data_IF_454519296335
#
_entry.id   IF_454519296335
#
_cell.length_a   1.000
_cell.length_b   1.000
_cell.length_c   1.000
_cell.angle_alpha   90.00
_cell.angle_beta   90.00
_cell.angle_gamma   90.00
#
_symmetry.space_group_name_H-M   'P 1'
#
loop_
_entity.id
_entity.type
_entity.pdbx_description
1 polymer ?
#
# COMPACT_ATOMS: atom_id res chain seq x y z
N UNK A 1 16.70 -24.49 24.61
CA UNK A 1 15.02 -24.78 25.52
C UNK A 1 14.32 -23.68 24.65
N UNK A 2 13.57 -24.25 23.83
CA UNK A 2 12.46 -23.18 22.91
C UNK A 2 11.10 -22.36 24.77
N UNK A 3 11.07 -21.27 24.34
CA UNK A 3 10.53 -20.63 25.31
C UNK A 3 8.67 -20.96 24.88
N UNK A 4 8.75 -22.05 25.66
CA UNK A 4 7.48 -22.67 25.17
C UNK A 4 6.09 -22.09 25.80
N UNK A 5 5.19 -21.76 25.01
CA UNK A 5 4.02 -21.00 25.57
C UNK A 5 2.65 -22.12 26.51
N UNK A 6 3.00 -21.81 27.51
CA UNK A 6 2.33 -21.97 29.06
C UNK A 6 0.93 -22.53 29.28
N UNK A 7 0.19 -22.92 29.46
CA UNK A 7 -1.22 -23.08 30.13
C UNK A 7 -1.53 -21.82 31.05
N UNK A 8 -1.01 -21.80 31.78
CA UNK A 8 -0.78 -20.48 33.24
C UNK A 8 -0.64 -19.34 32.02
N UNK A 9 -0.60 -18.91 31.64
CA UNK A 9 -0.05 -17.68 30.73
C UNK A 9 -1.01 -17.84 29.48
N UNK A 10 -1.41 -18.33 29.10
CA UNK A 10 -2.74 -18.60 28.54
C UNK A 10 -3.56 -18.19 28.93
N UNK A 11 -3.84 -18.72 30.11
CA UNK A 11 -5.56 -18.78 30.98
C UNK A 11 -5.36 -17.02 31.39
N UNK A 12 -3.97 -16.73 31.61
CA UNK A 12 -3.82 -14.88 32.06
C UNK A 12 -4.14 -14.01 30.97
N UNK A 13 -3.92 -14.24 29.66
CA UNK A 13 -4.32 -13.49 28.34
C UNK A 13 -5.68 -14.03 28.27
N UNK A 14 -6.11 -14.99 28.50
CA UNK A 14 -7.46 -15.07 28.29
C UNK A 14 -8.59 -13.93 29.55
N UNK A 15 -7.63 -14.01 29.82
CA UNK A 15 -8.64 -13.06 31.71
C UNK A 15 -8.73 -11.67 31.10
N UNK A 16 -7.09 -11.07 30.92
CA UNK A 16 -6.90 -9.92 30.13
C UNK A 16 -7.60 -9.56 28.90
N UNK A 17 -7.98 -10.01 27.75
CA UNK A 17 -8.83 -10.12 27.20
C UNK A 17 -10.16 -9.71 27.29
N UNK A 18 -10.91 -10.81 28.16
CA UNK A 18 -12.03 -10.94 28.58
C UNK A 18 -12.39 -9.83 28.97
N UNK A 19 -11.27 -9.00 30.18
CA UNK A 19 -11.74 -7.73 31.20
C UNK A 19 -11.68 -6.09 29.66
N UNK A 20 -11.31 -6.78 29.05
CA UNK A 20 -11.24 -5.49 27.65
C UNK A 20 -12.65 -5.56 27.17
N UNK A 21 -13.40 -4.71 27.21
CA UNK A 21 -14.63 -4.40 26.35
C UNK A 21 -14.65 -4.32 24.66
N UNK A 22 -13.78 -3.29 24.40
CA UNK A 22 -12.89 -2.74 22.96
C UNK A 22 -12.20 -4.41 22.83
N UNK A 23 -11.62 -4.90 23.03
CA UNK A 23 -11.59 -6.25 22.66
C UNK A 23 -12.07 -7.56 21.67
N UNK A 24 -13.68 -7.11 22.98
CA UNK A 24 -14.49 -8.01 22.43
C UNK A 24 -15.19 -7.04 21.01
N UNK A 25 -15.26 -6.27 20.98
CA UNK A 25 -15.77 -5.48 19.85
C UNK A 25 -14.79 -5.43 18.44
N UNK A 26 -13.60 -5.77 19.01
CA UNK A 26 -12.32 -5.73 17.65
C UNK A 26 -12.42 -6.82 17.76
N UNK A 27 -12.42 -7.80 18.44
CA UNK A 27 -12.72 -9.55 17.67
C UNK A 27 -14.21 -9.87 17.07
N UNK A 28 -15.35 -9.16 17.51
CA UNK A 28 -16.54 -9.36 16.59
C UNK A 28 -16.28 -8.63 15.02
N UNK A 29 -15.37 -7.46 15.10
CA UNK A 29 -15.57 -6.69 14.03
C UNK A 29 -13.95 -7.53 12.93
N UNK A 30 -13.24 -8.04 13.65
CA UNK A 30 -11.91 -8.74 12.73
C UNK A 30 -12.65 -9.99 12.32
N UNK A 31 -13.26 -10.60 12.59
CA UNK A 31 -13.71 -12.13 12.52
C UNK A 31 -14.91 -12.21 11.35
N UNK A 32 -15.52 -10.87 11.07
CA UNK A 32 -16.44 -10.69 9.89
C UNK A 32 -16.60 -9.98 8.94
N UNK A 33 -15.23 -8.89 8.94
CA UNK A 33 -14.88 -8.20 7.45
C UNK A 33 -13.30 -8.24 7.21
N UNK A 34 -12.75 -7.47 5.83
CA UNK A 34 -12.18 -7.34 5.94
C UNK A 34 -10.96 -6.54 6.99
N UNK A 35 -9.59 -7.23 6.92
CA UNK A 35 -9.08 -6.45 7.93
C UNK A 35 -8.91 -4.70 7.95
N UNK A 36 -7.91 -4.78 6.63
CA UNK A 36 -7.66 -3.57 5.69
C UNK A 36 -8.43 -2.57 5.69
N UNK A 37 -10.01 -2.42 5.35
CA UNK A 37 -11.11 -1.84 5.63
C UNK A 37 -11.54 -1.53 6.83
N UNK A 38 -10.92 -1.94 7.33
CA UNK A 38 -12.37 -1.99 9.18
C UNK A 38 -10.65 -1.44 9.69
N UNK A 39 -9.65 -1.35 9.67
CA UNK A 39 -8.45 -0.94 10.29
C UNK A 39 -8.17 0.83 9.34
N UNK A 40 -8.98 1.22 8.67
CA UNK A 40 -8.78 2.24 7.53
C UNK A 40 -9.12 3.49 8.36
N UNK A 41 -8.57 4.44 8.92
CA UNK A 41 -8.31 6.07 9.79
C UNK A 41 -9.70 6.25 8.87
N UNK A 42 -11.00 7.05 8.88
CA UNK A 42 -11.81 7.70 7.83
C UNK A 42 -11.20 9.30 7.88
N UNK A 43 -10.76 9.15 9.29
CA UNK A 43 -9.95 10.86 9.67
C UNK A 43 -8.87 11.00 8.73
N UNK A 44 -7.63 10.18 8.49
CA UNK A 44 -6.92 10.40 7.61
C UNK A 44 -7.39 10.87 6.12
N UNK A 45 -8.18 10.04 5.98
CA UNK A 45 -8.57 9.77 4.08
C UNK A 45 -9.39 11.11 3.93
N UNK A 46 -10.12 11.63 4.72
CA UNK A 46 -10.72 13.02 4.86
C UNK A 46 -10.09 13.93 4.81
N UNK A 47 -8.57 13.96 5.87
CA UNK A 47 -7.24 15.13 5.74
C UNK A 47 -6.40 15.35 4.92
N UNK A 48 -6.54 13.59 3.91
CA UNK A 48 -5.07 13.57 2.53
C UNK A 48 -6.01 15.12 2.06
N UNK A 49 -4.41 16.09 1.47
CA UNK A 49 -5.29 17.20 -0.06
C UNK A 49 -3.96 16.73 -0.63
N UNK A 50 -4.38 16.33 -1.92
CA UNK A 50 -3.64 16.16 -2.92
C UNK A 50 -3.75 17.32 -3.93
N UNK A 51 -3.39 18.64 -3.43
CA UNK A 51 -3.34 19.69 -4.20
C UNK A 51 -1.74 20.50 -3.79
N UNK A 52 -0.78 20.81 -5.05
CA UNK A 52 0.37 20.92 -5.16
C UNK A 52 0.35 22.08 -5.77
N UNK A 53 1.12 23.20 -5.11
CA UNK A 53 1.97 24.75 -5.68
C UNK A 53 2.32 24.41 -7.09
N UNK A 54 3.51 23.01 -7.38
CA UNK A 54 4.07 22.91 -8.26
C UNK A 54 3.56 20.65 -8.97
N UNK A 55 2.97 21.14 -10.10
CA UNK A 55 2.83 19.74 -10.32
C UNK A 55 3.70 19.30 -11.80
N UNK A 56 4.47 18.74 -12.00
CA UNK A 56 5.57 17.87 -13.21
C UNK A 56 4.64 17.17 -14.25
N UNK A 57 3.41 16.54 -14.03
CA UNK A 57 2.80 15.33 -14.78
C UNK A 57 1.59 15.48 -15.06
N UNK A 58 1.64 15.86 -16.26
CA UNK A 58 0.62 16.14 -17.33
C UNK A 58 0.30 15.23 -17.81
N UNK A 59 1.10 13.95 -18.05
CA UNK A 59 1.07 12.44 -18.77
C UNK A 59 -0.12 11.23 -17.96
N UNK A 60 -0.30 10.42 -18.94
CA UNK A 60 -0.27 9.45 -17.95
C UNK A 60 0.05 8.21 -17.34
N UNK A 61 -0.32 7.48 -16.24
CA UNK A 61 0.14 6.44 -15.80
C UNK A 61 0.46 4.97 -16.74
N UNK A 62 1.74 4.36 -15.99
CA UNK A 62 2.51 2.79 -16.77
C UNK A 62 1.42 1.84 -15.68
N UNK A 63 1.35 0.92 -16.16
CA UNK A 63 0.60 -0.43 -15.21
C UNK A 63 1.70 -1.94 -15.65
N UNK A 64 2.70 -2.13 -14.52
CA UNK A 64 3.36 -2.94 -14.39
C UNK A 64 2.51 -4.20 -14.70
N UNK A 65 1.11 -4.82 -14.51
CA UNK A 65 0.40 -5.29 -14.05
C UNK A 65 0.72 -6.76 -13.19
N UNK A 66 0.95 -7.97 -13.13
CA UNK A 66 1.38 -9.02 -12.30
C UNK A 66 2.29 -9.19 -12.55
N UNK A 67 3.44 -8.43 -12.46
CA UNK A 67 4.86 -8.34 -12.16
C UNK A 67 5.56 -7.35 -11.42
N UNK A 68 6.71 -8.06 -10.83
CA UNK A 68 7.60 -7.55 -10.19
C UNK A 68 8.45 -6.41 -10.75
N UNK A 69 8.09 -5.75 -11.25
CA UNK A 69 8.91 -4.45 -12.12
C UNK A 69 8.90 -3.14 -12.09
N UNK A 70 8.39 -2.84 -10.63
CA UNK A 70 7.79 -1.67 -9.98
C UNK A 70 9.36 -0.59 -9.66
N UNK A 71 10.36 -0.74 -9.53
CA UNK A 71 12.24 -0.62 -9.93
C UNK A 71 11.80 0.49 -11.46
N UNK A 72 11.83 -0.47 -12.36
CA UNK A 72 11.55 -0.53 -13.99
C UNK A 72 10.97 0.19 -14.30
N UNK A 73 9.73 0.41 -13.70
CA UNK A 73 8.66 1.24 -14.78
C UNK A 73 8.77 2.43 -13.87
N UNK A 74 9.31 3.04 -12.34
CA UNK A 74 9.60 4.08 -11.85
C UNK A 74 10.60 4.68 -12.64
N UNK A 75 11.61 4.02 -12.75
CA UNK A 75 13.30 4.47 -13.63
C UNK A 75 12.85 5.17 -15.28
N UNK A 76 11.86 4.35 -16.08
CA UNK A 76 11.41 4.59 -17.39
C UNK A 76 10.37 5.77 -17.18
N UNK A 77 9.61 5.95 -15.99
CA UNK A 77 8.41 6.92 -16.02
C UNK A 77 9.16 8.55 -15.85
N UNK A 78 10.51 8.38 -15.01
CA UNK A 78 11.31 9.31 -14.64
C UNK A 78 12.18 10.12 -16.17
N UNK A 79 12.71 8.73 -16.88
CA UNK A 79 13.57 9.15 -18.11
C UNK A 79 12.32 9.78 -19.84
N UNK A 80 11.25 8.90 -19.15
CA UNK A 80 10.19 9.62 -20.32
C UNK A 80 10.00 10.86 -20.81
N UNK A 81 9.93 11.39 -19.54
CA UNK A 81 9.36 12.70 -19.58
C UNK A 81 10.71 13.69 -20.30
N UNK A 82 12.05 13.55 -20.48
CA UNK A 82 12.81 14.45 -21.14
C UNK A 82 12.63 13.57 -22.61
N UNK A 83 12.58 12.61 -22.66
CA UNK A 83 11.94 12.18 -24.43
C UNK A 83 10.85 12.82 -24.97
N UNK A 84 10.02 12.82 -24.48
CA UNK A 84 8.66 13.13 -24.62
C UNK A 84 8.78 14.81 -25.12
N UNK A 85 9.34 15.33 -24.58
CA UNK A 85 10.11 17.16 -24.69
C UNK A 85 10.54 16.85 -25.44
N UNK A 86 12.03 15.84 -26.18
CA UNK A 86 12.98 16.17 -26.72
C UNK A 86 11.82 16.09 -28.58
N UNK A 87 11.76 14.41 -28.16
CA UNK A 87 10.53 14.48 -29.45
C UNK A 87 9.66 14.69 -29.99
N UNK A 88 8.96 15.41 -28.95
CA UNK A 88 7.87 16.37 -29.07
C UNK A 88 6.26 15.83 -29.06
N UNK A 89 6.46 14.69 -28.25
CA UNK A 89 5.94 13.39 -28.26
C UNK A 89 4.83 13.65 -27.03
N UNK A 90 3.07 13.91 -26.92
CA UNK A 90 2.39 14.22 -25.93
C UNK A 90 2.10 12.90 -25.65
N UNK A 91 2.33 11.42 -25.60
CA UNK A 91 2.44 9.86 -24.87
C UNK A 91 3.81 9.23 -25.77
N UNK A 92 4.18 8.77 -24.37
CA UNK A 92 5.37 8.20 -25.14
C UNK A 92 5.70 6.94 -23.93
N UNK A 93 6.03 5.77 -23.82
CA UNK A 93 6.60 4.87 -23.30
C UNK A 93 7.56 4.08 -23.56
N UNK A 94 8.67 3.92 -23.04
CA UNK A 94 10.19 2.98 -23.30
C UNK A 94 9.59 1.20 -22.65
N UNK A 95 10.22 0.63 -24.04
CA UNK A 95 9.75 -0.75 -23.54
C UNK A 95 9.95 -1.18 -22.53
N UNK A 96 9.42 -1.34 -21.56
CA UNK A 96 9.85 -2.19 -20.23
C UNK A 96 10.26 -3.66 -20.59
N UNK A 97 9.06 -4.44 -20.86
CA UNK A 97 9.47 -5.85 -21.74
C UNK A 97 11.24 -5.63 -22.04
N UNK A 98 11.59 -4.49 -22.80
CA UNK A 98 13.06 -4.78 -23.29
C UNK A 98 13.72 -4.51 -22.58
N UNK A 99 13.90 -4.16 -21.56
CA UNK A 99 14.59 -3.68 -20.92
C UNK A 99 14.97 -4.66 -19.31
N UNK A 100 13.24 -5.65 -19.43
CA UNK A 100 13.50 -6.79 -18.29
C UNK A 100 14.34 -7.99 -18.94
N UNK A 101 14.18 -8.17 -20.38
CA UNK A 101 14.92 -9.25 -21.16
C UNK A 101 16.28 -9.34 -20.77
#
# INVERSE_FOLDING_TARGET
MGKVVTKTQISKYRKAFNADSAARVAQNAVSNAELTGLALSRELVQNMDFSFSTKLDDWEVTAQMRSGRCWLFATLNLFRVGAMKKMNLKNFEFSQAHIHF
#
